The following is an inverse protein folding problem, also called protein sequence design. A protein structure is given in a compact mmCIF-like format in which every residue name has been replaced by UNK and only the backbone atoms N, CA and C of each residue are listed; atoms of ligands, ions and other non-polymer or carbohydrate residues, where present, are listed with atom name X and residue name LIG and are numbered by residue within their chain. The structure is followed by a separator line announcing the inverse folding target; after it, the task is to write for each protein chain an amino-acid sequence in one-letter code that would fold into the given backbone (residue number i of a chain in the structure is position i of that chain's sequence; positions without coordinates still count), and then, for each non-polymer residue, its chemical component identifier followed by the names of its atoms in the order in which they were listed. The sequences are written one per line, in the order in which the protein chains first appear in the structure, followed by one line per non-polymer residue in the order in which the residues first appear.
data_IF_902010020194
#
_entry.id   IF_902010020194
#
_cell.length_a   1.000
_cell.length_b   1.000
_cell.length_c   1.000
_cell.angle_alpha   90.00
_cell.angle_beta   90.00
_cell.angle_gamma   90.00
#
_symmetry.space_group_name_H-M   'P 1'
#
loop_
_entity.id
_entity.type
_entity.pdbx_description
1 polymer ?
#
# COMPACT_ATOMS: atom_id res chain seq x y z
N UNK A 1 -49.88 32.96 11.51
CA UNK A 1 -47.93 33.64 11.94
C UNK A 1 -47.05 32.96 12.91
N UNK A 2 -47.73 32.59 13.84
CA UNK A 2 -47.04 31.95 15.05
C UNK A 2 -46.58 30.34 14.69
N UNK A 3 -47.52 29.66 13.96
CA UNK A 3 -47.72 28.36 13.48
C UNK A 3 -47.07 27.93 12.10
N UNK A 4 -47.02 29.00 11.28
CA UNK A 4 -45.99 29.50 9.99
C UNK A 4 -44.47 29.73 10.44
N UNK A 5 -44.27 30.50 11.59
CA UNK A 5 -42.00 30.78 12.32
C UNK A 5 -42.12 29.45 12.94
N UNK A 6 -43.16 28.37 13.81
CA UNK A 6 -42.34 27.05 14.43
C UNK A 6 -42.60 26.45 12.62
N UNK A 7 -43.35 26.45 12.25
CA UNK A 7 -42.37 25.27 10.77
C UNK A 7 -41.67 25.47 10.08
N UNK A 8 -41.32 26.85 10.37
CA UNK A 8 -39.65 27.32 9.70
C UNK A 8 -38.89 27.21 10.20
N UNK A 9 -38.86 27.07 11.57
CA UNK A 9 -37.99 27.34 12.43
C UNK A 9 -37.40 25.35 12.55
N UNK A 10 -38.48 24.31 12.62
CA UNK A 10 -38.51 22.77 11.85
C UNK A 10 -37.55 23.05 10.81
N UNK A 11 -38.48 22.88 9.57
CA UNK A 11 -37.36 22.94 8.65
C UNK A 11 -36.07 23.14 8.84
N UNK A 12 -35.83 24.24 9.07
CA UNK A 12 -34.34 24.55 9.30
C UNK A 12 -33.20 23.87 10.11
N UNK A 13 -34.12 22.85 10.90
CA UNK A 13 -33.13 22.29 12.14
C UNK A 13 -33.44 21.48 11.26
N UNK A 14 -33.85 20.59 10.39
CA UNK A 14 -34.00 19.21 10.28
C UNK A 14 -32.60 19.46 8.59
N UNK A 15 -32.70 20.41 8.06
CA UNK A 15 -31.82 21.14 7.22
C UNK A 15 -30.43 20.93 7.64
N UNK A 16 -30.15 21.32 8.89
CA UNK A 16 -28.50 21.20 10.16
C UNK A 16 -28.22 19.46 10.09
N UNK A 17 -28.85 18.66 9.98
CA UNK A 17 -28.63 17.12 10.32
C UNK A 17 -27.92 16.44 9.22
N UNK A 18 -27.92 17.37 8.20
CA UNK A 18 -27.32 16.91 6.80
C UNK A 18 -25.65 16.72 6.83
N UNK A 19 -25.37 16.92 7.39
CA UNK A 19 -23.43 17.44 7.51
C UNK A 19 -22.65 16.49 8.69
N UNK A 20 -22.86 15.61 8.89
CA UNK A 20 -22.31 14.74 9.32
C UNK A 20 -21.51 14.00 8.18
N UNK A 21 -20.23 14.82 7.85
CA UNK A 21 -19.26 13.94 6.85
C UNK A 21 -18.64 12.87 7.62
N UNK A 22 -18.88 11.78 7.40
CA UNK A 22 -18.27 10.03 7.38
C UNK A 22 -17.10 10.56 6.96
N UNK A 23 -15.95 10.20 8.39
CA UNK A 23 -14.82 10.45 8.30
C UNK A 23 -14.44 8.86 6.89
N UNK A 24 -13.87 10.05 6.52
CA UNK A 24 -12.72 8.90 5.28
C UNK A 24 -11.98 8.43 5.71
N UNK A 25 -12.17 6.81 5.55
CA UNK A 25 -10.56 5.78 5.83
C UNK A 25 -10.00 5.99 4.71
N UNK A 26 -8.66 7.15 5.08
CA UNK A 26 -7.56 6.79 3.75
C UNK A 26 -6.90 5.59 3.41
N UNK A 27 -6.56 5.56 4.62
CA UNK A 27 -5.49 4.07 4.28
C UNK A 27 -5.63 3.26 5.62
N UNK A 28 -6.15 1.84 5.40
CA UNK A 28 -5.99 1.00 6.44
C UNK A 28 -4.79 0.18 6.85
N UNK A 29 -4.19 0.20 8.16
CA UNK A 29 -3.48 -0.64 8.53
C UNK A 29 -4.34 -2.52 8.33
N UNK A 30 -3.38 -2.99 7.88
CA UNK A 30 -3.40 -4.59 7.64
C UNK A 30 -2.72 -5.81 8.26
N UNK A 31 -1.82 -5.27 8.46
CA UNK A 31 -0.84 -6.01 9.55
C UNK A 31 0.07 -4.87 10.26
N UNK A 32 0.71 -5.81 11.29
CA UNK A 32 1.63 -4.95 12.56
C UNK A 32 2.61 -5.71 12.67
N UNK A 33 3.89 -5.51 12.42
CA UNK A 33 5.14 -6.65 12.28
C UNK A 33 6.33 -5.90 12.93
N UNK A 34 6.60 -6.34 14.65
CA UNK A 34 7.71 -5.25 15.01
C UNK A 34 7.54 -3.60 15.04
N UNK A 35 8.48 -2.97 14.47
CA UNK A 35 7.98 -1.50 14.43
C UNK A 35 7.77 -1.37 12.96
N UNK A 36 7.31 -2.00 12.30
CA UNK A 36 6.71 -1.79 10.77
C UNK A 36 5.37 -2.30 10.58
N UNK A 37 4.44 -1.43 9.54
CA UNK A 37 3.30 -1.80 9.33
C UNK A 37 3.30 -2.27 7.64
N UNK A 38 1.87 -2.73 7.44
CA UNK A 38 1.55 -3.02 6.27
C UNK A 38 0.21 -2.50 5.95
N UNK A 39 0.14 -1.40 4.94
CA UNK A 39 -0.41 -0.66 4.82
C UNK A 39 -1.81 -1.47 3.03
N UNK A 40 -3.17 -1.05 3.64
CA UNK A 40 -3.89 -1.81 2.59
C UNK A 40 -3.36 -1.52 0.59
N UNK A 41 -3.16 -0.36 0.31
CA UNK A 41 -2.39 0.19 -0.11
C UNK A 41 -1.17 -0.34 -0.69
N UNK A 42 -0.46 -0.65 0.26
CA UNK A 42 0.89 -1.62 -0.22
C UNK A 42 0.92 -2.91 -0.59
N UNK A 43 -0.27 -3.43 0.19
CA UNK A 43 -1.17 -4.80 -0.25
C UNK A 43 -2.05 -4.83 -1.43
N UNK A 44 -2.54 -4.33 -1.65
CA UNK A 44 -3.15 -3.92 -3.10
C UNK A 44 -2.10 -3.59 -4.12
N UNK A 45 -1.17 -3.32 -4.33
CA UNK A 45 0.00 -2.81 -5.03
C UNK A 45 0.63 -4.07 -5.36
N UNK A 46 1.31 -4.57 -4.41
CA UNK A 46 1.54 -5.57 -4.71
C UNK A 46 0.96 -6.70 -5.31
N UNK A 47 -0.31 -7.10 -4.59
CA UNK A 47 -1.22 -7.60 -5.15
C UNK A 47 -1.37 -7.91 -6.65
N UNK A 48 -1.91 -6.50 -7.31
CA UNK A 48 -1.88 -6.15 -8.09
C UNK A 48 -0.23 -6.14 -9.69
N UNK A 49 0.63 -6.12 -9.01
CA UNK A 49 1.86 -6.42 -10.17
C UNK A 49 1.99 -8.21 -10.09
N UNK A 50 2.01 -8.79 -9.04
CA UNK A 50 2.34 -10.16 -9.05
C UNK A 50 0.83 -10.77 -10.09
N UNK A 51 -0.51 -10.38 -10.06
CA UNK A 51 -1.60 -10.53 -10.23
C UNK A 51 -1.28 -10.45 -12.13
N UNK A 52 -0.56 -9.36 -12.65
CA UNK A 52 -0.19 -9.29 -13.99
C UNK A 52 0.63 -10.11 -14.31
N UNK A 53 2.17 -10.30 -13.73
CA UNK A 53 2.85 -10.98 -13.94
C UNK A 53 2.30 -12.56 -14.08
N UNK A 54 1.68 -13.16 -13.48
CA UNK A 54 1.34 -14.61 -13.47
C UNK A 54 -0.32 -14.61 -14.19
N UNK A 55 -0.92 -13.55 -14.86
CA UNK A 55 -2.48 -13.98 -15.29
C UNK A 55 -3.53 -14.10 -14.77
N UNK A 56 -3.33 -13.50 -13.13
CA UNK A 56 -4.27 -13.90 -11.91
C UNK A 56 -5.15 -13.11 -11.71
N UNK A 57 -6.60 -13.34 -11.45
CA UNK A 57 -7.32 -12.43 -10.81
C UNK A 57 -6.72 -11.35 -9.43
N UNK A 58 -6.51 -10.34 -9.92
CA UNK A 58 -5.91 -9.43 -8.28
C UNK A 58 -7.24 -9.33 -7.58
N UNK A 59 -8.08 -9.82 -7.09
CA UNK A 59 -9.16 -9.82 -6.01
C UNK A 59 -9.30 -11.02 -5.57
N UNK A 60 -8.83 -12.39 -6.12
CA UNK A 60 -8.81 -13.61 -5.39
C UNK A 60 -8.08 -13.51 -3.85
N UNK A 61 -8.75 -13.83 -2.87
CA UNK A 61 -8.95 -13.57 -1.69
C UNK A 61 -7.35 -14.66 -1.42
N UNK A 62 -7.10 -15.78 -1.61
CA UNK A 62 -6.10 -16.89 -1.51
C UNK A 62 -4.46 -15.86 -1.88
N UNK A 63 -4.82 -15.33 -2.97
CA UNK A 63 -3.36 -14.54 -3.74
C UNK A 63 -2.90 -13.39 -2.99
N UNK A 64 -4.25 -12.34 -2.25
CA UNK A 64 -3.90 -11.67 -1.82
C UNK A 64 -3.28 -12.35 -0.09
N UNK A 65 -3.54 -13.40 0.24
CA UNK A 65 -2.95 -14.17 1.80
C UNK A 65 -1.88 -14.17 1.42
N UNK A 66 -1.63 -14.61 0.24
CA UNK A 66 -0.76 -15.62 0.21
C UNK A 66 0.64 -13.94 0.07
N UNK A 67 0.68 -13.01 -0.53
CA UNK A 67 1.23 -11.70 -0.77
C UNK A 67 1.57 -11.46 0.92
N UNK A 68 0.51 -11.08 1.34
CA UNK A 68 0.15 -10.61 2.97
C UNK A 68 1.48 -11.45 3.55
N UNK A 69 1.27 -12.81 3.79
CA UNK A 69 2.11 -13.76 4.33
C UNK A 69 3.16 -13.26 3.84
N UNK A 70 3.90 -13.58 2.70
CA UNK A 70 4.93 -13.02 2.36
C UNK A 70 5.50 -11.70 3.12
N UNK A 71 4.61 -10.52 2.53
CA UNK A 71 5.36 -9.04 2.80
C UNK A 71 5.84 -9.21 4.77
N UNK A 72 4.98 -10.03 5.34
CA UNK A 72 4.97 -10.44 6.98
C UNK A 72 6.23 -10.78 7.68
N UNK A 73 6.73 -11.73 6.65
CA UNK A 73 7.84 -12.83 6.34
C UNK A 73 9.48 -11.85 5.90
N UNK A 74 8.97 -11.05 5.36
CA UNK A 74 10.45 -9.70 4.41
C UNK A 74 10.01 -9.44 5.77
N UNK A 75 9.19 -8.58 6.13
CA UNK A 75 9.67 -7.46 7.45
C UNK A 75 9.71 -8.15 9.03
N UNK A 76 9.96 -9.46 8.74
CA UNK A 76 10.14 -10.22 10.09
C UNK A 76 11.70 -10.90 9.98
N UNK A 77 12.31 -10.92 8.89
CA UNK A 77 13.84 -10.73 8.13
C UNK A 77 14.35 -9.75 8.60
N UNK A 78 13.63 -8.39 7.61
CA UNK A 78 14.28 -7.01 7.88
C UNK A 78 14.21 -6.89 9.88
N UNK A 79 13.18 -6.75 10.09
CA UNK A 79 13.52 -6.80 12.21
C UNK A 79 14.73 -7.98 12.76
N UNK A 80 14.95 -8.93 12.33
CA UNK A 80 16.11 -9.85 12.63
C UNK A 80 17.28 -9.05 12.12
N UNK A 81 17.57 -8.51 11.18
CA UNK A 81 18.73 -7.81 10.48
C UNK A 81 19.54 -6.69 11.35
N UNK A 82 18.24 -5.99 11.73
CA UNK A 82 18.09 -4.74 12.49
C UNK A 82 19.13 -5.20 13.74
N UNK A 83 18.11 -6.53 14.46
CA UNK A 83 19.31 -6.76 15.69
C UNK A 83 20.42 -7.56 15.39
N UNK A 84 20.61 -8.14 14.51
CA UNK A 84 22.09 -8.62 13.62
C UNK A 84 23.16 -7.82 13.45
N UNK A 85 22.53 -6.15 13.47
CA UNK A 85 23.23 -5.05 13.19
C UNK A 85 24.00 -5.07 11.64
N UNK A 86 23.16 -5.50 10.75
CA UNK A 86 23.46 -6.25 9.52
C UNK A 86 23.44 -5.00 8.97
N UNK A 87 24.65 -3.80 8.15
CA UNK A 87 24.24 -2.29 7.61
C UNK A 87 24.97 -2.60 6.39
N UNK A 88 24.05 -1.99 5.06
CA UNK A 88 24.38 -1.70 4.01
C UNK A 88 24.70 -0.87 3.54
N UNK A 89 26.37 -0.55 2.76
CA UNK A 89 26.94 0.83 2.51
C UNK A 89 26.56 1.27 1.22
N UNK A 90 26.49 2.45 1.38
CA UNK A 90 25.84 3.66 -0.27
C UNK A 90 26.53 3.04 -1.45
N UNK A 91 28.32 2.51 -0.99
CA UNK A 91 28.79 2.04 -2.32
C UNK A 91 28.63 0.70 -2.66
N UNK A 92 28.25 0.24 -1.97
CA UNK A 92 27.51 -1.04 -2.03
C UNK A 92 26.11 -1.04 -2.79
N UNK A 93 25.27 0.00 -2.49
CA UNK A 93 24.06 -0.08 -3.41
C UNK A 93 24.24 0.95 -4.68
N UNK A 94 25.01 1.39 -4.78
CA UNK A 94 25.92 2.08 -6.02
C UNK A 94 26.16 1.31 -6.73
N UNK A 95 27.34 0.26 -6.13
CA UNK A 95 27.59 -0.84 -6.78
C UNK A 95 26.74 -2.38 -7.57
N UNK A 96 25.47 -1.97 -6.86
CA UNK A 96 24.39 -2.72 -7.44
C UNK A 96 23.87 -2.35 -8.59
N UNK A 97 23.44 -1.05 -8.35
CA UNK A 97 22.83 -0.60 -9.39
C UNK A 97 23.44 -0.55 -10.39
N UNK A 98 24.79 -0.13 -10.84
CA UNK A 98 25.71 -0.01 -11.67
C UNK A 98 25.94 -1.25 -12.42
N UNK A 99 25.64 -2.21 -11.55
CA UNK A 99 25.57 -4.05 -12.17
C UNK A 99 23.84 -4.19 -13.05
N UNK A 100 23.26 -3.57 -12.71
CA UNK A 100 21.77 -3.96 -12.77
C UNK A 100 21.74 -3.33 -14.32
N UNK A 101 21.87 -1.76 -14.26
CA UNK A 101 22.05 -0.89 -15.50
C UNK A 101 22.88 -1.73 -16.44
N UNK A 102 23.99 -2.13 -15.93
CA UNK A 102 24.95 -3.07 -17.84
C UNK A 102 24.76 -3.80 -17.63
N UNK A 103 23.70 -4.62 -17.35
CA UNK A 103 23.05 -5.76 -17.70
C UNK A 103 21.68 -5.65 -18.69
N UNK A 104 21.07 -4.52 -18.14
CA UNK A 104 20.09 -4.14 -18.73
C UNK A 104 20.60 -3.44 -20.27
N UNK A 105 21.22 -3.05 -20.17
CA UNK A 105 22.45 -2.02 -21.50
C UNK A 105 22.58 -3.42 -22.66
N UNK A 106 23.45 -4.33 -21.56
CA UNK A 106 23.62 -5.20 -22.55
C UNK A 106 22.36 -6.71 -23.29
N UNK A 107 21.09 -6.11 -22.61
CA UNK A 107 20.05 -6.71 -23.18
C UNK A 107 19.25 -6.02 -24.19
N UNK A 108 19.02 -4.63 -24.12
CA UNK A 108 18.71 -3.82 -24.98
C UNK A 108 19.69 -3.86 -26.30
N UNK A 109 20.85 -3.77 -26.07
CA UNK A 109 21.98 -3.26 -26.75
C UNK A 109 22.18 -4.79 -27.99
N UNK A 110 21.53 -5.99 -27.37
CA UNK A 110 21.65 -7.28 -28.24
C UNK A 110 20.42 -7.17 -29.02
N UNK A 111 19.55 -6.64 -28.88
CA UNK A 111 18.59 -7.03 -29.71
C UNK A 111 18.83 -5.61 -31.33
N UNK A 112 19.64 -5.00 -30.95
CA UNK A 112 19.87 -4.02 -32.38
C UNK A 112 21.12 -4.61 -32.89
N UNK A 113 21.22 -5.79 -33.24
CA UNK A 113 22.22 -6.18 -34.03
C UNK A 113 21.59 -7.06 -35.39
#
# INVERSE_FOLDING_TARGET
MKTLLSAMILVSLVMLSSSVAAQTVIDRIVAVVDKEIITESELRERTMLVAMQNRMDPSNPDLRKQILDGMIAEKLILAQAIIDSVVVSDGEVTQTLEQQLQNLVRQAGSERR
#
